data_IF_272532577421
#
_entry.id   IF_272532577421
#
_cell.length_a   1.000
_cell.length_b   1.000
_cell.length_c   1.000
_cell.angle_alpha   90.00
_cell.angle_beta   90.00
_cell.angle_gamma   90.00
#
_symmetry.space_group_name_H-M   'P 1'
#
loop_
_entity.id
_entity.type
_entity.pdbx_description
1 polymer ?
#
# COMPACT_ATOMS: atom_id res chain seq x y z
N UNK A 1 -1.52 -28.63 34.47
CA UNK A 1 -0.38 -28.42 32.89
C UNK A 1 -1.38 -27.64 31.92
N UNK A 2 -0.77 -26.81 31.48
CA UNK A 2 -1.64 -25.53 30.42
C UNK A 2 -1.45 -26.43 29.20
N UNK A 3 -2.74 -27.08 29.25
CA UNK A 3 -2.16 -27.23 27.23
C UNK A 3 -2.49 -26.20 26.47
N UNK A 4 -1.10 -26.25 26.05
CA UNK A 4 -0.42 -25.33 24.99
C UNK A 4 -1.60 -25.59 23.45
N UNK A 5 -2.33 -25.56 23.06
CA UNK A 5 -3.25 -25.57 22.09
C UNK A 5 -1.98 -25.16 20.58
N UNK A 6 -1.81 -26.21 20.07
CA UNK A 6 -0.73 -26.64 19.12
C UNK A 6 -1.87 -26.31 17.81
N UNK A 7 -1.57 -24.80 17.87
CA UNK A 7 -2.26 -24.88 16.54
C UNK A 7 -1.06 -24.28 15.62
N UNK A 8 -0.83 -25.58 14.32
CA UNK A 8 0.41 -25.34 13.75
C UNK A 8 0.69 -23.99 13.46
N UNK A 9 1.77 -23.58 13.55
CA UNK A 9 2.43 -22.00 13.22
C UNK A 9 2.54 -21.97 11.84
N UNK A 10 2.47 -22.78 11.40
CA UNK A 10 2.61 -22.07 9.52
C UNK A 10 1.52 -22.53 8.80
N UNK A 11 0.45 -22.75 9.52
CA UNK A 11 -0.90 -22.47 8.97
C UNK A 11 -1.38 -20.91 9.21
N UNK A 12 -1.25 -20.67 10.36
CA UNK A 12 -1.32 -18.83 11.12
C UNK A 12 -0.63 -18.16 10.15
N UNK A 13 0.98 -18.69 9.91
CA UNK A 13 1.56 -17.83 9.32
C UNK A 13 1.12 -17.27 7.74
N UNK A 14 0.67 -18.56 6.81
CA UNK A 14 -0.18 -18.57 5.97
C UNK A 14 -1.23 -18.07 5.30
N UNK A 15 -1.87 -17.63 6.49
CA UNK A 15 -3.05 -17.13 6.33
C UNK A 15 -2.93 -15.30 6.53
N UNK A 16 -1.66 -15.47 7.51
CA UNK A 16 -1.20 -13.76 7.31
C UNK A 16 -0.61 -13.36 6.38
N UNK A 17 0.33 -14.46 5.92
CA UNK A 17 1.15 -13.97 4.65
C UNK A 17 -0.25 -13.66 3.93
N UNK A 18 -1.21 -14.50 3.29
CA UNK A 18 -2.64 -14.35 2.29
C UNK A 18 -3.12 -12.99 2.76
N UNK A 19 -3.12 -12.69 3.83
CA UNK A 19 -4.26 -11.27 4.28
C UNK A 19 -3.44 -9.70 3.69
N UNK A 20 -2.22 -10.17 3.64
CA UNK A 20 -1.05 -9.00 3.69
C UNK A 20 -1.22 -8.63 2.18
N UNK A 21 -1.06 -9.95 1.45
CA UNK A 21 -1.27 -9.78 -0.05
C UNK A 21 -2.64 -9.47 -0.56
N UNK A 22 -3.59 -9.74 0.13
CA UNK A 22 -5.01 -9.19 -0.43
C UNK A 22 -5.03 -7.75 0.01
N UNK A 23 -4.78 -7.36 1.14
CA UNK A 23 -4.88 -6.43 1.99
C UNK A 23 -3.70 -5.26 0.83
N UNK A 24 -2.88 -5.45 0.55
CA UNK A 24 -1.84 -4.95 -0.85
C UNK A 24 -2.15 -4.47 -2.06
N UNK A 25 -3.45 -5.68 -2.52
CA UNK A 25 -3.81 -5.28 -4.02
C UNK A 25 -5.23 -4.13 -3.39
N UNK A 26 -6.37 -4.56 -2.33
CA UNK A 26 -7.36 -4.12 -2.11
C UNK A 26 -7.14 -2.78 -1.76
N UNK A 27 -6.29 -2.21 -1.17
CA UNK A 27 -5.47 -0.52 -0.61
C UNK A 27 -5.46 0.00 -2.37
N UNK A 28 -4.70 -0.17 -3.35
CA UNK A 28 -4.80 0.39 -4.42
C UNK A 28 -6.09 0.32 -5.68
N UNK A 29 -6.58 -0.85 -5.31
CA UNK A 29 -7.78 -0.99 -5.77
C UNK A 29 -9.17 0.09 -5.33
N UNK A 30 -9.64 0.27 -3.94
CA UNK A 30 -9.91 1.11 -3.30
C UNK A 30 -9.50 2.81 -3.59
N UNK A 31 -7.94 3.06 -3.89
CA UNK A 31 -7.31 4.16 -4.42
C UNK A 31 -7.74 4.85 -6.22
N UNK A 32 -8.77 4.01 -6.44
CA UNK A 32 -8.79 3.87 -7.99
C UNK A 32 -9.80 5.02 -8.60
N UNK A 33 -10.83 5.32 -7.60
CA UNK A 33 -11.52 6.43 -7.59
C UNK A 33 -10.83 7.93 -7.73
N UNK A 34 -10.04 7.67 -6.71
CA UNK A 34 -9.42 9.15 -6.14
C UNK A 34 -8.42 9.30 -7.63
N UNK A 35 -7.83 8.45 -8.42
CA UNK A 35 -7.05 8.89 -9.90
C UNK A 35 -8.12 8.95 -10.91
N UNK A 36 -9.04 8.29 -10.98
CA UNK A 36 -10.46 8.75 -11.76
C UNK A 36 -10.60 9.98 -11.61
N UNK A 37 -11.28 10.70 -10.38
CA UNK A 37 -11.10 12.04 -10.10
C UNK A 37 -10.30 13.52 -10.88
N UNK A 38 -8.82 12.96 -9.98
CA UNK A 38 -7.76 14.06 -10.94
C UNK A 38 -7.33 13.61 -12.17
N UNK A 39 -7.74 12.30 -12.91
CA UNK A 39 -6.54 12.07 -14.25
C UNK A 39 -8.17 12.22 -14.90
N UNK A 40 -9.21 11.69 -14.43
CA UNK A 40 -10.60 12.08 -15.78
C UNK A 40 -11.08 13.21 -15.70
N UNK A 41 -11.25 13.45 -15.11
CA UNK A 41 -12.54 14.46 -14.39
C UNK A 41 -11.37 15.93 -14.02
N UNK A 42 -10.05 15.91 -13.81
CA UNK A 42 -9.17 16.61 -13.86
C UNK A 42 -9.36 17.86 -12.72
N UNK A 43 -9.69 17.30 -11.26
CA UNK A 43 -10.00 17.98 -10.53
C UNK A 43 -8.99 17.34 -9.40
N UNK A 44 -8.39 17.81 -8.68
CA UNK A 44 -7.62 17.76 -7.47
C UNK A 44 -8.05 18.91 -6.26
N UNK A 45 -9.13 19.02 -6.44
CA UNK A 45 -9.79 19.93 -5.48
C UNK A 45 -9.81 19.37 -4.18
N UNK A 46 -8.92 20.07 -3.06
CA UNK A 46 -9.25 19.49 -1.59
C UNK A 46 -8.30 18.35 -1.58
N UNK A 47 -7.78 17.91 -2.44
CA UNK A 47 -6.50 16.21 -2.45
C UNK A 47 -5.22 17.61 -1.57
N UNK A 48 -4.52 16.79 -0.35
CA UNK A 48 -3.78 17.12 -0.10
C UNK A 48 -2.23 16.71 -0.53
N UNK A 49 -1.42 17.45 -1.27
CA UNK A 49 -0.69 17.01 -2.07
C UNK A 49 0.54 16.58 -1.11
N UNK A 50 0.85 17.42 0.18
CA UNK A 50 1.83 17.11 1.44
C UNK A 50 1.45 15.91 1.80
N UNK A 51 0.29 15.28 1.97
CA UNK A 51 -0.14 14.23 2.63
C UNK A 51 0.38 13.03 1.73
N UNK A 52 -0.01 12.93 0.61
CA UNK A 52 -0.03 12.36 -0.21
C UNK A 52 2.15 12.18 -0.71
N UNK A 53 2.71 12.91 -0.93
CA UNK A 53 4.11 12.70 0.05
C UNK A 53 4.43 12.19 0.62
N UNK A 54 3.86 12.44 1.88
CA UNK A 54 4.18 11.96 3.15
C UNK A 54 3.52 10.29 3.43
N UNK A 55 2.92 9.66 2.34
CA UNK A 55 2.73 8.81 2.59
C UNK A 55 4.07 7.65 1.38
N UNK A 56 3.79 8.56 -0.08
CA UNK A 56 5.03 8.00 -0.74
C UNK A 56 6.44 7.67 -0.25
N UNK A 57 6.85 8.65 0.73
CA UNK A 57 8.08 8.22 1.39
C UNK A 57 7.69 7.35 2.48
N UNK A 58 6.69 7.33 2.72
CA UNK A 58 6.68 6.09 4.12
C UNK A 58 6.86 4.60 3.07
N UNK A 59 6.03 4.75 1.91
CA UNK A 59 5.98 3.17 1.35
C UNK A 59 7.50 2.91 0.38
N UNK A 60 8.17 4.10 0.16
CA UNK A 60 9.37 4.14 0.02
C UNK A 60 10.80 3.58 1.27
N UNK A 61 9.86 3.84 2.42
CA UNK A 61 10.94 3.18 3.84
C UNK A 61 10.43 1.72 4.24
N UNK A 62 9.21 1.76 3.86
CA UNK A 62 8.66 0.20 3.67
C UNK A 62 9.36 -0.78 2.73
N UNK A 63 9.49 -0.27 1.45
CA UNK A 63 9.80 -1.09 0.56
C UNK A 63 10.99 -1.38 0.65
N UNK A 64 11.83 -0.55 1.14
CA UNK A 64 13.54 -0.39 1.74
C UNK A 64 14.03 -1.17 3.27
N UNK A 65 12.45 -1.84 4.13
CA UNK A 65 12.57 -2.43 5.27
C UNK A 65 12.66 -3.55 4.06
N UNK A 66 11.38 -4.31 3.48
CA UNK A 66 11.17 -5.44 3.04
C UNK A 66 12.16 -6.07 1.87
N UNK A 67 12.93 -5.27 1.61
CA UNK A 67 14.10 -5.61 0.66
C UNK A 67 15.30 -6.35 1.45
N UNK A 68 15.70 -5.40 2.70
CA UNK A 68 16.38 -5.50 3.76
C UNK A 68 16.43 -7.32 4.15
N UNK A 69 15.11 -7.26 4.86
CA UNK A 69 14.50 -8.41 5.65
C UNK A 69 14.13 -9.75 4.23
N UNK A 70 14.38 -9.16 3.01
CA UNK A 70 13.39 -10.26 1.97
C UNK A 70 11.86 -10.77 2.54
N UNK A 71 11.06 -9.92 2.50
CA UNK A 71 9.83 -9.72 3.14
C UNK A 71 9.20 -9.65 1.39
N UNK A 72 9.07 -10.60 0.61
CA UNK A 72 8.28 -10.86 -0.56
C UNK A 72 6.84 -10.01 -0.67
N UNK A 73 6.12 -10.43 0.73
CA UNK A 73 4.46 -9.56 0.36
C UNK A 73 4.18 -8.20 0.92
N UNK A 74 5.97 -7.64 1.61
CA UNK A 74 6.11 -6.21 2.17
C UNK A 74 6.69 -5.59 0.66
N UNK A 75 7.53 -6.33 -0.07
CA UNK A 75 7.97 -5.49 -0.98
C UNK A 75 7.02 -5.64 -2.18
N UNK A 76 6.23 -6.27 -2.69
CA UNK A 76 5.17 -6.17 -3.90
C UNK A 76 4.08 -5.27 -3.20
N UNK A 77 3.59 -5.25 -2.31
CA UNK A 77 2.54 -4.39 -1.79
C UNK A 77 3.25 -3.09 -1.77
N UNK A 78 4.29 -2.80 -1.32
CA UNK A 78 4.44 -1.32 -1.03
C UNK A 78 5.20 -1.01 -2.50
N UNK A 79 5.49 -1.57 -3.28
CA UNK A 79 5.84 -1.40 -5.14
C UNK A 79 4.65 -0.76 -5.47
N UNK A 80 3.75 -1.40 -4.68
CA UNK A 80 2.27 -0.83 -5.59
C UNK A 80 1.69 0.06 -5.07
N UNK A 81 1.94 0.33 -4.11
CA UNK A 81 1.60 1.85 -3.53
C UNK A 81 2.56 2.91 -3.39
N UNK A 82 4.09 3.09 -3.95
CA UNK A 82 4.71 3.75 -4.86
C UNK A 82 4.36 4.29 -5.82
N UNK A 83 3.85 3.54 -6.89
CA UNK A 83 3.12 3.57 -8.39
C UNK A 83 1.88 4.55 -7.72
N UNK A 84 1.05 4.25 -7.18
CA UNK A 84 -0.09 4.73 -6.90
C UNK A 84 0.20 6.16 -5.99
N UNK A 85 0.66 6.18 -5.08
CA UNK A 85 0.82 7.68 -4.26
C UNK A 85 1.91 8.52 -5.28
N UNK A 86 3.10 8.01 -6.57
CA UNK A 86 3.19 8.80 -7.24
C UNK A 86 1.93 10.07 -8.47
N UNK A 87 1.45 8.76 -9.08
CA UNK A 87 -0.01 9.14 -10.00
C UNK A 87 -0.56 10.33 -9.07
N UNK A 88 -0.91 9.74 -8.05
CA UNK A 88 -1.77 10.81 -7.23
C UNK A 88 -0.88 11.95 -7.01
N UNK A 89 0.46 12.21 -6.19
CA UNK A 89 0.92 13.45 -6.35
C UNK A 89 1.26 13.94 -7.70
N UNK A 90 1.71 12.91 -8.85
CA UNK A 90 1.38 14.14 -9.93
C UNK A 90 0.48 15.05 -10.66
N UNK A 91 -0.54 14.13 -10.45
CA UNK A 91 -1.97 14.50 -11.34
C UNK A 91 -2.44 15.32 -10.10
N UNK A 92 -2.19 15.70 -9.10
CA UNK A 92 -2.65 16.45 -7.94
C UNK A 92 -2.21 18.23 -7.88
N UNK A 93 -0.61 17.91 -8.08
CA UNK A 93 0.34 18.91 -8.70
C UNK A 93 -0.32 19.37 -9.97
N UNK A 94 -0.97 18.58 -11.15
CA UNK A 94 -1.04 19.21 -12.52
C UNK A 94 -2.52 19.65 -12.54
N UNK A 95 -3.77 19.17 -11.63
CA UNK A 95 -4.75 19.59 -11.38
C UNK A 95 -5.40 20.05 -10.14
N UNK A 96 -4.42 20.50 -9.39
CA UNK A 96 -5.13 21.50 -8.05
C UNK A 96 -5.25 22.70 -8.77
#
# INVERSE_FOLDING_TARGET
MRHKSMLHPARTRQIADNLIYLGGVLGPVVTIPQLIEIWLNKNASGVSVISWIAYLVGAVFWLFYGLVHREKPIIFTYGIWIIIDILIVIGTIIYS
#
